data_IF_570501238831
#
_entry.id   IF_570501238831
#
_cell.length_a   1.000
_cell.length_b   1.000
_cell.length_c   1.000
_cell.angle_alpha   90.00
_cell.angle_beta   90.00
_cell.angle_gamma   90.00
#
_symmetry.space_group_name_H-M   'P 1'
#
loop_
_entity.id
_entity.type
_entity.pdbx_description
1 polymer ?
#
# COMPACT_ATOMS: atom_id res chain seq x y z
N UNK A 1 2.99 -43.89 0.33
CA UNK A 1 3.48 -42.48 0.49
C UNK A 1 2.54 -41.56 0.75
N UNK A 2 2.23 -40.49 1.98
CA UNK A 2 1.50 -39.39 2.12
C UNK A 2 2.82 -38.44 2.44
N UNK A 3 2.42 -37.77 1.39
CA UNK A 3 3.41 -35.96 1.12
C UNK A 3 2.25 -35.33 2.48
N UNK A 4 2.88 -35.14 3.69
CA UNK A 4 2.97 -34.37 4.41
C UNK A 4 3.10 -32.88 4.43
N UNK A 5 1.92 -31.98 3.65
CA UNK A 5 2.35 -30.73 3.45
C UNK A 5 2.23 -29.77 5.12
N UNK A 6 3.67 -30.05 5.43
CA UNK A 6 3.98 -29.23 6.44
C UNK A 6 3.21 -27.39 6.34
N UNK A 7 2.18 -27.22 6.48
CA UNK A 7 2.04 -25.68 6.57
C UNK A 7 3.05 -25.03 7.57
N UNK A 8 3.61 -24.13 6.62
CA UNK A 8 4.19 -23.15 7.41
C UNK A 8 3.86 -22.20 7.86
N UNK A 9 3.20 -22.19 9.37
CA UNK A 9 3.03 -21.16 10.08
C UNK A 9 3.68 -19.97 10.27
N UNK A 10 3.19 -19.09 9.42
CA UNK A 10 3.95 -17.24 9.47
C UNK A 10 4.07 -16.87 10.94
N UNK A 11 5.24 -16.50 10.92
CA UNK A 11 5.27 -15.85 12.64
C UNK A 11 4.50 -14.66 12.95
N UNK A 12 4.40 -14.84 14.17
CA UNK A 12 3.05 -13.66 14.91
C UNK A 12 4.34 -12.48 15.60
N UNK A 13 4.27 -11.14 15.46
CA UNK A 13 4.96 -10.27 16.34
C UNK A 13 4.38 -9.30 16.84
N UNK A 14 4.35 -9.56 18.16
CA UNK A 14 3.17 -8.37 18.78
C UNK A 14 4.15 -7.27 19.02
N UNK A 15 3.62 -6.31 18.96
CA UNK A 15 4.40 -4.91 19.04
C UNK A 15 4.59 -4.24 20.63
N UNK A 16 3.95 -5.02 21.11
CA UNK A 16 3.34 -4.61 22.62
C UNK A 16 3.72 -5.74 23.77
N UNK A 17 4.96 -6.45 23.19
CA UNK A 17 5.43 -7.74 23.87
C UNK A 17 6.32 -7.28 25.12
N UNK A 18 5.75 -7.77 26.11
CA UNK A 18 6.75 -7.35 27.40
C UNK A 18 8.33 -7.54 27.43
N UNK A 19 8.51 -8.57 26.55
CA UNK A 19 10.05 -9.15 26.31
C UNK A 19 10.26 -8.92 25.07
N UNK A 20 10.58 -7.85 24.64
CA UNK A 20 11.15 -6.93 23.15
C UNK A 20 11.80 -8.51 22.76
N UNK A 21 12.77 -8.79 23.27
CA UNK A 21 13.75 -9.96 22.64
C UNK A 21 13.13 -11.46 22.41
N UNK A 22 11.76 -11.67 22.21
CA UNK A 22 10.87 -12.59 22.40
C UNK A 22 11.07 -12.39 20.77
N UNK A 23 10.02 -10.34 20.56
CA UNK A 23 9.42 -10.53 19.18
C UNK A 23 10.36 -10.38 18.18
N UNK A 24 12.19 -9.88 18.34
CA UNK A 24 13.11 -9.80 18.04
C UNK A 24 13.38 -11.08 17.43
N UNK A 25 13.58 -12.20 18.30
CA UNK A 25 14.09 -13.31 17.57
C UNK A 25 12.73 -14.14 16.95
N UNK A 26 11.29 -13.77 17.20
CA UNK A 26 10.59 -14.36 16.24
C UNK A 26 10.88 -13.55 14.53
N UNK A 27 10.71 -12.46 15.00
CA UNK A 27 11.00 -11.86 13.60
C UNK A 27 12.28 -11.90 12.90
N UNK A 28 13.49 -12.10 13.61
CA UNK A 28 14.28 -12.58 12.66
C UNK A 28 14.78 -14.23 11.99
N UNK A 29 13.72 -14.81 12.91
CA UNK A 29 13.74 -15.96 12.28
C UNK A 29 12.34 -16.13 10.60
N UNK A 30 11.49 -14.91 11.28
CA UNK A 30 10.92 -14.83 10.16
C UNK A 30 11.62 -14.69 8.81
N UNK A 31 11.96 -13.54 9.22
CA UNK A 31 13.32 -13.03 7.86
C UNK A 31 14.04 -14.06 7.27
N UNK A 32 14.62 -14.57 7.68
CA UNK A 32 15.55 -15.69 7.49
C UNK A 32 15.01 -17.17 7.25
N UNK A 33 13.58 -17.37 7.53
CA UNK A 33 12.75 -18.57 7.05
C UNK A 33 11.72 -18.47 5.14
N UNK A 34 11.30 -17.62 5.70
CA UNK A 34 9.96 -16.89 4.97
C UNK A 34 10.38 -15.48 4.31
N UNK A 35 10.58 -14.89 5.01
CA UNK A 35 10.44 -13.25 4.70
C UNK A 35 9.39 -12.67 4.72
N UNK A 36 8.05 -13.59 5.60
CA UNK A 36 7.26 -13.00 5.97
C UNK A 36 6.43 -13.32 7.06
N UNK A 37 5.98 -12.64 8.13
CA UNK A 37 4.92 -12.50 9.23
C UNK A 37 4.03 -11.84 9.59
N UNK A 38 3.21 -12.30 10.41
CA UNK A 38 2.24 -11.29 10.79
C UNK A 38 2.30 -10.15 12.10
N UNK A 39 1.77 -9.11 11.96
CA UNK A 39 2.28 -8.28 13.06
C UNK A 39 0.64 -8.25 14.13
N UNK A 40 0.96 -8.37 15.20
CA UNK A 40 -0.14 -7.72 16.17
C UNK A 40 -0.14 -6.85 16.94
N UNK A 41 -1.05 -6.52 17.85
CA UNK A 41 -1.20 -4.95 18.75
C UNK A 41 -0.43 -4.04 17.79
N UNK A 42 -1.13 -3.73 16.89
CA UNK A 42 -0.46 -2.38 16.19
C UNK A 42 -1.14 -1.16 16.63
N UNK A 43 -2.26 -1.21 17.14
CA UNK A 43 -2.91 -0.41 17.83
C UNK A 43 -4.19 0.37 16.48
N UNK A 44 -4.29 -0.07 15.43
CA UNK A 44 -4.91 0.68 14.12
C UNK A 44 -6.60 -0.45 15.00
N UNK A 45 -7.40 0.12 15.31
CA UNK A 45 -8.93 -0.35 15.43
C UNK A 45 -9.21 -0.82 14.13
N UNK A 46 -10.29 -2.08 14.05
CA UNK A 46 -10.47 -3.06 13.19
C UNK A 46 -11.61 -2.16 12.35
N UNK A 47 -11.80 -1.22 13.73
CA UNK A 47 -13.42 -0.38 12.86
C UNK A 47 -13.27 1.03 11.76
N UNK A 48 -11.75 1.37 12.38
CA UNK A 48 -11.35 2.16 11.15
C UNK A 48 -10.48 1.69 10.08
N UNK A 49 -9.70 0.28 10.12
CA UNK A 49 -9.56 -0.28 8.70
C UNK A 49 -11.07 -0.84 8.21
N UNK A 50 -12.01 -0.92 8.82
CA UNK A 50 -13.36 -1.42 7.83
C UNK A 50 -13.65 -0.06 7.52
N UNK A 51 -13.89 1.54 7.87
CA UNK A 51 -13.54 2.70 7.36
C UNK A 51 -12.45 3.26 6.31
N UNK A 52 -11.58 2.70 6.29
CA UNK A 52 -10.42 2.88 5.20
C UNK A 52 -11.18 1.71 3.93
N UNK A 53 -11.34 0.57 4.42
CA UNK A 53 -11.71 -0.34 3.10
C UNK A 53 -13.09 0.21 2.78
N UNK A 54 -14.11 0.85 2.96
CA UNK A 54 -15.39 1.48 2.67
C UNK A 54 -15.22 2.32 2.08
N UNK A 55 -14.32 3.53 2.41
CA UNK A 55 -14.17 4.78 1.88
C UNK A 55 -13.15 4.38 0.56
N UNK A 56 -12.10 3.42 0.80
CA UNK A 56 -11.33 3.08 -0.79
C UNK A 56 -12.62 2.36 -1.82
N UNK A 57 -13.43 1.58 -1.31
CA UNK A 57 -14.41 0.91 -2.29
C UNK A 57 -15.17 2.15 -3.22
N UNK A 58 -15.22 3.01 -2.30
CA UNK A 58 -16.61 4.17 -2.60
C UNK A 58 -15.60 5.17 -3.87
N UNK A 59 -14.24 4.68 -3.81
CA UNK A 59 -13.45 5.74 -4.93
C UNK A 59 -13.71 4.93 -6.12
N UNK A 60 -13.40 3.22 -6.08
CA UNK A 60 -13.30 2.55 -6.95
C UNK A 60 -14.66 2.06 -7.65
N UNK A 61 -15.59 2.32 -7.57
CA UNK A 61 -17.15 2.39 -7.72
C UNK A 61 -17.67 3.74 -7.89
N UNK A 62 -16.70 5.28 -8.50
CA UNK A 62 -16.88 6.51 -9.06
C UNK A 62 -17.02 5.65 -10.35
N UNK A 63 -17.97 6.41 -11.11
CA UNK A 63 -17.63 6.72 -12.72
C UNK A 63 -16.10 6.88 -13.41
N UNK A 64 -15.91 5.93 -14.07
CA UNK A 64 -14.23 5.92 -14.98
C UNK A 64 -14.13 7.30 -15.63
N UNK A 65 -14.72 7.95 -15.82
CA UNK A 65 -14.71 9.68 -15.90
C UNK A 65 -14.26 10.59 -14.81
N UNK A 66 -14.63 10.32 -13.88
CA UNK A 66 -14.23 10.61 -12.59
C UNK A 66 -13.13 10.08 -11.90
N UNK A 67 -12.73 9.07 -12.44
CA UNK A 67 -11.35 8.16 -11.71
C UNK A 67 -10.67 8.75 -12.55
N UNK A 68 -10.55 8.56 -14.18
CA UNK A 68 -9.60 9.18 -15.05
C UNK A 68 -9.36 10.74 -15.06
N UNK A 69 -9.92 11.66 -14.15
CA UNK A 69 -9.94 12.97 -13.81
C UNK A 69 -8.29 13.31 -12.86
N UNK A 70 -8.13 11.99 -12.06
CA UNK A 70 -6.93 11.70 -10.96
C UNK A 70 -5.73 10.66 -10.96
N UNK A 71 -5.74 10.62 -12.69
CA UNK A 71 -4.82 9.60 -13.66
C UNK A 71 -3.00 10.12 -13.21
N UNK A 72 -2.29 8.97 -12.76
CA UNK A 72 -1.32 8.96 -12.10
C UNK A 72 -0.36 10.10 -12.79
N UNK A 73 0.73 10.86 -12.31
CA UNK A 73 1.05 12.33 -12.34
C UNK A 73 2.42 11.60 -12.41
N UNK A 74 3.25 11.62 -13.08
CA UNK A 74 4.94 11.79 -13.04
C UNK A 74 5.94 11.65 -11.56
N UNK A 75 5.16 11.87 -10.49
CA UNK A 75 5.56 12.01 -9.62
C UNK A 75 5.04 10.56 -8.76
N UNK A 76 4.29 9.73 -9.35
CA UNK A 76 3.54 8.76 -9.21
C UNK A 76 2.62 8.88 -8.00
N UNK A 77 2.13 9.91 -8.30
CA UNK A 77 0.48 10.14 -7.68
C UNK A 77 -1.06 10.44 -8.14
N UNK A 78 -2.19 9.60 -7.55
CA UNK A 78 -3.19 9.44 -8.26
C UNK A 78 -3.60 7.60 -8.58
N UNK A 79 -4.43 8.00 -9.74
CA UNK A 79 -5.40 6.24 -10.10
C UNK A 79 -4.62 5.65 -11.21
N UNK A 80 -4.06 4.78 -11.11
CA UNK A 80 -3.99 3.45 -12.38
C UNK A 80 -5.49 2.64 -12.92
N UNK A 81 -5.70 2.99 -14.21
CA UNK A 81 -6.44 2.19 -14.39
C UNK A 81 -6.42 0.62 -14.86
N UNK A 82 -7.40 0.00 -14.72
CA UNK A 82 -7.36 -1.68 -14.79
C UNK A 82 -6.40 -1.89 -16.27
N UNK A 83 -5.36 -3.35 -16.04
CA UNK A 83 -5.12 -2.98 -17.57
C UNK A 83 -3.45 -2.54 -17.24
N UNK A 84 -3.43 -1.33 -16.68
CA UNK A 84 -1.96 -0.03 -16.97
C UNK A 84 -0.90 -1.12 -16.33
N UNK A 85 -0.93 -1.96 -15.52
CA UNK A 85 0.38 -2.40 -15.18
C UNK A 85 0.46 -3.84 -15.94
N UNK A 86 1.70 -3.73 -17.03
CA UNK A 86 2.21 -5.23 -17.23
C UNK A 86 3.25 -5.24 -16.65
N UNK A 87 3.45 -6.24 -15.26
CA UNK A 87 4.40 -7.38 -14.74
C UNK A 87 4.83 -8.20 -15.40
N UNK A 88 4.51 -8.83 -16.18
CA UNK A 88 4.90 -9.85 -16.80
C UNK A 88 4.36 -9.81 -18.10
N UNK A 89 5.02 -9.35 -19.09
CA UNK A 89 4.42 -9.24 -20.27
C UNK A 89 4.61 -10.49 -21.49
N UNK A 90 4.83 -12.09 -20.84
CA UNK A 90 4.90 -13.06 -21.60
C UNK A 90 3.31 -14.06 -21.13
N UNK A 91 3.16 -13.80 -20.01
CA UNK A 91 1.75 -14.24 -19.35
C UNK A 91 0.61 -13.24 -18.93
N UNK A 92 0.52 -11.64 -18.99
CA UNK A 92 -0.08 -10.68 -19.13
C UNK A 92 -0.27 -10.43 -20.23
N UNK A 93 -0.67 -10.90 -21.02
CA UNK A 93 -1.33 -10.44 -22.37
C UNK A 93 -2.00 -9.33 -22.50
N UNK A 94 -3.31 -8.78 -21.64
CA UNK A 94 -3.98 -8.07 -21.43
C UNK A 94 -3.75 -6.91 -20.21
N UNK A 95 -2.63 -7.15 -19.56
CA UNK A 95 -2.52 -6.22 -18.02
C UNK A 95 -2.98 -6.84 -17.02
N UNK A 96 -2.66 -6.06 -16.03
CA UNK A 96 -3.27 -6.68 -14.68
C UNK A 96 -4.87 -6.36 -14.68
N UNK A 97 -5.41 -6.96 -14.16
CA UNK A 97 -7.18 -7.12 -13.38
C UNK A 97 -7.86 -6.30 -12.46
N UNK A 98 -6.68 -5.23 -12.13
CA UNK A 98 -6.87 -4.36 -10.96
C UNK A 98 -6.51 -2.92 -11.26
N UNK A 99 -7.80 -2.46 -10.23
CA UNK A 99 -7.10 -0.80 -10.52
C UNK A 99 -6.60 -0.01 -9.40
N UNK A 100 -5.80 0.55 -9.35
CA UNK A 100 -5.06 1.23 -8.12
C UNK A 100 -4.86 2.73 -8.10
N UNK A 101 -4.84 2.93 -6.93
CA UNK A 101 -4.63 4.68 -6.63
C UNK A 101 -3.10 4.59 -5.64
N UNK A 102 -2.50 5.57 -5.35
CA UNK A 102 -0.86 5.89 -5.29
C UNK A 102 -1.44 7.39 -4.12
N UNK A 103 -0.90 7.17 -3.07
CA UNK A 103 -0.68 8.23 -2.14
C UNK A 103 0.68 8.01 -1.57
N UNK A 104 1.63 9.22 -1.71
CA UNK A 104 2.28 9.27 -1.16
C UNK A 104 2.49 10.67 0.10
N UNK A 105 3.79 11.20 0.79
CA UNK A 105 3.87 11.91 1.61
C UNK A 105 3.13 13.13 0.72
N UNK A 106 2.14 13.88 1.87
CA UNK A 106 1.83 15.20 1.14
C UNK A 106 3.19 16.33 1.30
N UNK A 107 3.37 16.53 0.11
CA UNK A 107 4.07 17.58 0.19
C UNK A 107 3.73 19.00 -0.75
N UNK A 108 3.66 20.35 -0.71
CA UNK A 108 2.84 21.36 -0.71
C UNK A 108 3.87 21.90 -2.14
N UNK A 109 3.25 22.28 -3.41
CA UNK A 109 3.04 22.74 -4.57
C UNK A 109 4.59 23.46 -4.87
N UNK A 110 4.42 24.43 -3.63
CA UNK A 110 5.47 25.93 -3.19
C UNK A 110 6.66 25.11 -2.61
N UNK A 111 6.39 24.06 -1.73
CA UNK A 111 7.71 23.36 -0.86
C UNK A 111 8.96 23.14 -1.98
N UNK A 112 10.30 23.65 -1.20
CA UNK A 112 11.66 23.56 -2.36
C UNK A 112 11.45 21.66 -2.69
N UNK A 113 10.91 20.91 -1.88
CA UNK A 113 11.02 19.62 -2.09
C UNK A 113 10.42 19.36 -3.13
N UNK A 114 9.31 20.02 -3.70
CA UNK A 114 8.61 19.21 -4.50
C UNK A 114 8.79 19.04 -5.90
N UNK A 115 10.80 19.66 -6.13
CA UNK A 115 11.02 19.26 -7.38
C UNK A 115 11.43 18.08 -7.25
N UNK A 116 11.74 17.22 -6.15
CA UNK A 116 12.30 16.00 -6.23
C UNK A 116 11.48 15.14 -6.64
N UNK A 117 11.82 13.82 -7.35
CA UNK A 117 11.44 12.47 -7.80
C UNK A 117 10.50 12.19 -6.38
N UNK A 118 8.81 12.10 -7.03
CA UNK A 118 8.01 11.56 -6.04
C UNK A 118 7.44 12.16 -4.49
N UNK A 119 7.90 13.49 -5.31
CA UNK A 119 7.65 14.63 -3.96
C UNK A 119 6.86 15.68 -4.39
N UNK A 120 5.43 15.99 -4.02
CA UNK A 120 4.45 16.52 -4.65
C UNK A 120 2.81 16.68 -3.98
N UNK A 121 2.37 17.28 -4.22
CA UNK A 121 0.54 17.17 -3.64
C UNK A 121 0.65 16.08 -4.08
N UNK A 122 -0.26 15.31 -3.78
CA UNK A 122 -1.02 13.97 -4.18
C UNK A 122 -2.31 14.32 -4.79
N UNK A 123 -2.79 13.23 -5.31
CA UNK A 123 -4.09 13.99 -5.96
C UNK A 123 -5.11 13.38 -5.33
N UNK A 124 -6.77 14.47 -5.17
CA UNK A 124 -7.35 13.96 -3.98
C UNK A 124 -8.84 14.08 -5.15
N UNK A 125 -10.24 13.11 -4.81
CA UNK A 125 -11.01 13.76 -5.26
C UNK A 125 -11.45 14.87 -4.86
N UNK A 126 -13.08 15.27 -5.86
CA UNK A 126 -13.17 16.32 -4.88
C UNK A 126 -14.00 15.77 -3.57
N UNK A 127 -14.02 16.65 -2.63
CA UNK A 127 -14.54 16.84 -1.21
C UNK A 127 -16.43 16.61 -1.30
N UNK A 128 -16.51 16.80 -2.82
CA UNK A 128 -18.23 17.12 -3.34
C UNK A 128 -18.80 15.67 -3.28
N UNK A 129 -17.29 15.08 -3.77
CA UNK A 129 -17.88 13.73 -4.06
C UNK A 129 -17.88 12.97 -3.35
N UNK A 130 -16.44 12.72 -2.93
CA UNK A 130 -15.78 12.14 -1.45
C UNK A 130 -15.82 13.12 0.13
N UNK A 131 -16.27 13.54 0.72
CA UNK A 131 -16.13 14.20 1.61
C UNK A 131 -14.90 14.11 2.94
N UNK A 132 -14.98 12.49 2.89
CA UNK A 132 -13.94 11.66 3.99
C UNK A 132 -12.87 11.32 3.71
N UNK A 133 -12.96 10.89 2.12
CA UNK A 133 -11.90 10.12 1.47
C UNK A 133 -10.33 10.75 1.97
N UNK A 134 -9.71 11.64 1.36
CA UNK A 134 -8.68 12.42 1.52
C UNK A 134 -8.77 12.55 3.42
N UNK A 135 -9.33 12.87 4.68
CA UNK A 135 -9.15 12.88 5.44
C UNK A 135 -8.58 11.18 6.20
N UNK A 136 -9.43 10.02 5.60
CA UNK A 136 -9.48 8.47 6.20
C UNK A 136 -8.13 8.49 5.67
N UNK A 137 -7.86 8.59 4.21
CA UNK A 137 -6.52 8.03 3.25
C UNK A 137 -5.14 8.53 4.49
N UNK A 138 -5.40 9.63 4.38
CA UNK A 138 -4.24 10.54 4.84
C UNK A 138 -3.79 10.13 6.56
N UNK A 139 -5.11 9.81 7.26
CA UNK A 139 -4.94 9.21 8.77
C UNK A 139 -4.46 7.41 8.52
N UNK A 140 -4.39 7.14 7.47
CA UNK A 140 -3.75 5.42 7.74
C UNK A 140 -3.49 5.19 6.99
N UNK A 141 -2.62 6.41 5.90
CA UNK A 141 -0.95 6.79 5.88
C UNK A 141 -0.02 6.96 6.81
N UNK A 142 -0.60 7.87 7.71
CA UNK A 142 0.22 8.29 8.78
C UNK A 142 0.54 6.63 10.02
N UNK A 143 -0.83 6.22 10.11
CA UNK A 143 -1.49 5.19 11.02
C UNK A 143 -0.03 4.04 10.48
N UNK A 144 -0.26 3.75 9.18
CA UNK A 144 0.58 2.42 8.52
C UNK A 144 2.03 2.87 8.98
N UNK A 145 2.55 3.64 8.33
CA UNK A 145 4.03 4.49 8.57
C UNK A 145 4.36 4.27 9.91
N UNK A 146 3.83 5.14 11.12
CA UNK A 146 3.98 4.44 12.57
C UNK A 146 4.34 2.80 13.07
N UNK A 147 2.82 2.41 12.45
CA UNK A 147 3.46 0.34 12.34
C UNK A 147 4.85 0.43 11.49
N UNK A 148 4.73 0.22 10.59
CA UNK A 148 5.95 0.28 9.58
C UNK A 148 7.31 0.48 10.11
N UNK A 149 7.18 1.90 11.29
CA UNK A 149 8.54 2.43 11.83
C UNK A 149 8.87 1.39 12.98
N UNK A 150 7.67 1.32 14.09
CA UNK A 150 7.86 -0.03 14.75
C UNK A 150 8.07 -1.01 14.36
N UNK A 151 8.14 -1.61 13.55
CA UNK A 151 8.51 -2.81 13.02
C UNK A 151 10.25 -2.65 12.51
N UNK A 152 10.71 -1.32 11.91
CA UNK A 152 11.42 -1.42 11.71
C UNK A 152 12.70 -1.34 12.89
N UNK A 153 12.18 -0.81 13.54
CA UNK A 153 12.93 -0.62 15.44
C UNK A 153 13.04 -2.00 15.70
N UNK A 154 11.84 -3.34 15.52
CA UNK A 154 12.47 -4.50 16.05
C UNK A 154 13.43 -5.48 14.77
N UNK A 155 13.58 -4.70 13.26
CA UNK A 155 14.84 -5.22 12.44
C UNK A 155 16.20 -4.69 13.12
N UNK A 156 16.14 -3.32 13.61
CA UNK A 156 17.51 -3.09 13.99
C UNK A 156 18.12 -3.86 14.72
N UNK A 157 16.97 -4.45 16.20
CA UNK A 157 17.68 -5.22 16.94
C UNK A 157 18.02 -6.31 17.13
N UNK A 158 17.44 -7.33 16.16
CA UNK A 158 17.62 -7.95 15.41
C UNK A 158 18.73 -8.55 14.35
N UNK A 159 19.35 -7.27 14.15
CA UNK A 159 20.45 -6.85 13.46
C UNK A 159 21.62 -6.59 14.67
N UNK A 160 21.12 -5.99 15.30
CA UNK A 160 22.19 -6.01 16.87
C UNK A 160 22.81 -4.51 16.58
N UNK A 161 21.65 -3.86 16.08
CA UNK A 161 22.17 -2.04 15.81
C UNK A 161 20.61 -1.23 17.16
N UNK A 162 21.22 -0.19 16.99
CA UNK A 162 20.49 0.45 18.15
C UNK A 162 19.16 0.69 17.59
N UNK A 163 18.14 0.98 18.54
CA UNK A 163 16.94 0.26 18.24
C UNK A 163 16.05 1.48 17.32
N UNK A 164 16.84 3.14 17.28
CA UNK A 164 16.45 4.43 16.32
C UNK A 164 16.99 4.01 15.32
N UNK A 165 18.08 2.61 14.96
CA UNK A 165 18.86 3.14 13.81
C UNK A 165 18.31 3.65 12.54
N UNK A 166 17.30 3.38 12.24
CA UNK A 166 16.32 3.52 11.21
C UNK A 166 15.25 4.43 11.27
N UNK A 167 15.31 5.45 12.53
CA UNK A 167 14.22 6.52 12.68
C UNK A 167 15.46 7.83 11.98
N UNK A 168 16.63 7.57 11.38
CA UNK A 168 17.20 8.64 11.18
C UNK A 168 16.98 9.10 9.89
N UNK A 169 17.13 10.73 9.62
CA UNK A 169 16.55 11.39 8.14
C UNK A 169 16.36 10.54 6.87
N UNK A 170 18.12 10.38 7.21
CA UNK A 170 18.44 9.62 5.40
C UNK A 170 18.01 8.20 5.98
N UNK A 171 17.10 6.92 6.45
CA UNK A 171 16.48 6.32 6.45
C UNK A 171 15.49 6.08 6.53
N UNK A 172 14.60 6.14 7.60
CA UNK A 172 13.46 5.69 7.74
C UNK A 172 12.11 7.45 7.87
N UNK A 173 13.01 8.22 8.50
CA UNK A 173 12.92 9.36 9.45
C UNK A 173 12.53 10.41 8.53
N UNK A 174 12.78 10.52 7.06
CA UNK A 174 12.21 11.31 5.96
C UNK A 174 11.69 10.26 5.18
N UNK A 175 10.53 9.48 5.09
CA UNK A 175 10.62 8.54 4.37
C UNK A 175 9.92 8.51 3.10
N UNK A 176 9.93 8.25 2.07
CA UNK A 176 9.07 7.85 1.07
C UNK A 176 7.52 7.42 0.86
N UNK A 177 7.12 6.87 2.02
CA UNK A 177 6.56 6.10 2.14
C UNK A 177 4.92 6.27 0.91
N UNK A 178 4.82 5.33 0.62
CA UNK A 178 3.46 5.12 -0.54
C UNK A 178 2.53 4.63 0.00
N UNK A 179 1.20 4.96 0.19
CA UNK A 179 -0.17 3.94 0.37
C UNK A 179 -0.64 3.23 -0.95
N UNK A 180 -0.75 2.23 -1.34
CA UNK A 180 -1.46 1.42 -2.60
C UNK A 180 -3.14 1.16 -2.56
N UNK A 181 -3.72 1.86 -3.02
CA UNK A 181 -4.81 1.58 -2.73
C UNK A 181 -5.65 0.05 -4.07
N UNK A 182 -5.78 -0.91 -3.62
CA UNK A 182 -5.55 -1.98 -4.65
C UNK A 182 -7.28 -2.36 -4.95
N UNK A 183 -8.01 -2.49 -5.75
CA UNK A 183 -9.11 -3.15 -6.36
C UNK A 183 -8.97 -4.29 -7.41
N UNK A 184 -9.22 -5.36 -7.37
CA UNK A 184 -9.17 -6.40 -8.54
C UNK A 184 -10.88 -6.81 -8.31
N UNK A 185 -10.68 -6.43 -10.03
CA UNK A 185 -12.43 -7.01 -10.30
C UNK A 185 -12.19 -8.22 -10.56
N UNK A 186 -13.85 -9.09 -9.56
CA UNK A 186 -13.56 -10.20 -9.72
C UNK A 186 -13.76 -10.86 -11.42
N UNK A 187 -13.04 -11.65 -11.91
CA UNK A 187 -12.41 -11.88 -13.02
C UNK A 187 -14.27 -12.29 -13.97
N UNK A 188 -15.25 -11.63 -14.57
CA UNK A 188 -16.10 -12.53 -14.92
C UNK A 188 -15.98 -13.58 -15.50
N UNK A 189 -16.97 -13.86 -15.17
CA UNK A 189 -17.12 -15.59 -15.45
C UNK A 189 -17.49 -14.98 -17.08
N UNK A 190 -17.07 -15.37 -18.18
CA UNK A 190 -16.83 -14.82 -19.74
C UNK A 190 -18.11 -15.71 -19.63
N UNK A 191 -18.97 -15.18 -20.34
CA UNK A 191 -20.70 -15.20 -20.63
C UNK A 191 -20.77 -13.43 -21.25
N UNK A 192 -19.94 -12.92 -22.24
CA UNK A 192 -20.23 -12.66 -23.48
C UNK A 192 -19.38 -11.94 -24.06
N UNK A 193 -19.45 -11.85 -24.99
CA UNK A 193 -17.45 -11.18 -25.48
C UNK A 193 -18.20 -9.61 -25.71
N UNK A 194 -17.17 -9.06 -25.61
CA UNK A 194 -16.92 -7.32 -25.88
C UNK A 194 -15.84 -7.18 -27.21
N UNK A 195 -16.51 -6.81 -27.97
CA UNK A 195 -16.06 -6.65 -29.28
C UNK A 195 -14.92 -5.35 -28.92
N UNK A 196 -14.04 -5.01 -28.65
CA UNK A 196 -12.80 -3.94 -28.49
C UNK A 196 -13.24 -3.41 -30.41
N UNK A 197 -13.71 -2.46 -30.40
CA UNK A 197 -13.33 -2.19 -31.22
C UNK A 197 -13.44 -0.14 -31.15
N UNK A 198 -12.17 0.64 -31.08
CA UNK A 198 -12.12 2.10 -30.97
C UNK A 198 -11.69 2.40 -29.91
N UNK A 199 -10.85 3.40 -29.56
CA UNK A 199 -10.79 4.88 -28.95
C UNK A 199 -9.20 4.92 -28.81
N UNK A 200 -7.78 5.51 -30.06
CA UNK A 200 -7.06 6.08 -29.39
C UNK A 200 -6.79 6.83 -30.77
N UNK A 201 -7.28 8.44 -31.07
CA UNK A 201 -6.80 8.99 -31.87
C UNK A 201 -5.29 9.40 -31.57
N UNK A 202 -4.48 9.44 -32.65
CA UNK A 202 -2.73 9.82 -32.79
C UNK A 202 -2.45 10.88 -31.92
#
# INVERSE_FOLDING_TARGET
MESSTSRTSLNCISLVDPDIQRSVALLKQACLDSGFFYVLDHGISQEFMDEVFAESKKFFELPNSEKMKLLRNEKNRGYTPMLDEILDPENQVNGDYKEGYYIGVEVPADDPQSNRPFYGPNQWPSEEILPKWREVMEQYHREALRVAKSVARIIALALNLDEDFFDRPEMLGDSIATLRLLHYEGGQKTGHAFVSNDIYPA
#
